data_IF_610668411621
#
_entry.id   IF_610668411621
#
_cell.length_a   1.000
_cell.length_b   1.000
_cell.length_c   1.000
_cell.angle_alpha   90.00
_cell.angle_beta   90.00
_cell.angle_gamma   90.00
#
_symmetry.space_group_name_H-M   'P 1'
#
loop_
_entity.id
_entity.type
_entity.pdbx_description
1 polymer ?
#
# COMPACT_ATOMS: atom_id res chain seq x y z
N UNK A 1 -16.77 -5.85 11.28
CA UNK A 1 -15.42 -5.45 10.39
C UNK A 1 -14.26 -5.20 11.54
N UNK A 2 -13.28 -5.86 11.66
CA UNK A 2 -12.29 -6.20 12.71
C UNK A 2 -11.25 -4.58 12.09
N UNK A 3 -11.13 -3.82 13.16
CA UNK A 3 -10.52 -2.35 13.08
C UNK A 3 -9.06 -2.64 12.77
N UNK A 4 -8.48 -2.21 11.53
CA UNK A 4 -7.37 -2.34 11.12
C UNK A 4 -6.23 -1.64 12.10
N UNK A 5 -4.93 -2.18 12.46
CA UNK A 5 -3.80 -1.72 13.44
C UNK A 5 -3.41 -0.63 13.04
N UNK A 6 -2.70 0.70 13.76
CA UNK A 6 -2.04 1.29 12.84
C UNK A 6 -0.64 1.32 12.23
N UNK A 7 -0.04 1.82 11.80
CA UNK A 7 1.30 1.91 11.47
C UNK A 7 1.44 3.38 11.30
N UNK A 8 2.50 3.87 12.44
CA UNK A 8 2.89 5.40 12.58
C UNK A 8 3.78 5.79 11.93
N UNK A 9 4.23 6.62 11.20
CA UNK A 9 5.28 7.09 10.35
C UNK A 9 5.87 8.22 11.65
N UNK A 10 7.27 8.08 11.57
CA UNK A 10 8.37 9.61 12.23
C UNK A 10 7.22 10.73 12.01
N UNK A 11 8.15 12.21 12.91
CA UNK A 11 7.88 13.15 12.31
C UNK A 11 8.63 13.81 10.64
N UNK A 12 7.57 14.15 9.64
CA UNK A 12 8.36 14.62 8.94
C UNK A 12 8.28 13.45 7.61
N UNK A 13 8.22 12.00 8.01
CA UNK A 13 8.21 10.74 7.25
C UNK A 13 7.32 10.55 6.32
N UNK A 14 6.37 11.89 6.50
CA UNK A 14 5.44 11.21 5.71
C UNK A 14 5.25 12.34 4.21
N UNK A 15 6.40 13.19 3.86
CA UNK A 15 6.41 13.86 2.67
C UNK A 15 6.37 13.23 1.55
N UNK A 16 7.13 12.17 1.18
CA UNK A 16 7.51 10.88 0.20
C UNK A 16 5.98 10.31 -0.40
N UNK A 17 5.36 9.64 0.83
CA UNK A 17 3.92 9.62 0.82
C UNK A 17 2.77 10.54 -0.09
N UNK A 18 2.79 11.81 0.42
CA UNK A 18 2.46 12.59 0.16
C UNK A 18 2.83 13.20 -1.33
N UNK A 19 3.97 13.17 -1.57
CA UNK A 19 4.30 13.74 -3.31
C UNK A 19 3.92 12.18 -3.94
N UNK A 20 3.42 11.43 -3.60
CA UNK A 20 2.82 10.41 -4.63
C UNK A 20 3.30 8.90 -4.14
N UNK A 21 4.24 8.71 -3.31
CA UNK A 21 5.14 7.63 -3.59
C UNK A 21 4.57 6.69 -2.49
N UNK A 22 4.55 5.15 -3.25
CA UNK A 22 3.50 3.69 -2.61
C UNK A 22 4.49 3.26 -1.75
N UNK A 23 5.84 3.53 -1.59
CA UNK A 23 6.81 2.85 -0.29
C UNK A 23 6.69 3.53 0.79
N UNK A 24 6.79 2.56 2.01
CA UNK A 24 7.20 3.07 3.12
C UNK A 24 8.34 2.00 3.41
N UNK A 25 9.45 2.88 4.19
CA UNK A 25 10.91 2.03 4.53
C UNK A 25 10.70 2.16 6.26
N UNK A 26 11.31 0.94 6.10
CA UNK A 26 11.23 0.83 7.95
C UNK A 26 11.99 1.41 8.37
N UNK A 27 13.07 2.51 8.44
CA UNK A 27 13.62 3.55 9.02
C UNK A 27 12.72 5.04 9.05
N UNK A 28 11.73 4.65 8.32
CA UNK A 28 10.38 5.94 8.35
C UNK A 28 9.54 5.69 9.41
N UNK A 29 9.09 4.47 10.01
CA UNK A 29 8.48 4.14 10.93
C UNK A 29 8.93 4.45 12.09
N UNK A 30 8.20 4.85 13.17
CA UNK A 30 8.02 5.19 14.56
C UNK A 30 7.87 3.66 15.03
N UNK A 31 8.81 3.06 15.68
CA UNK A 31 8.82 1.46 16.11
C UNK A 31 8.72 1.71 17.62
N UNK A 32 8.38 2.93 18.20
CA UNK A 32 8.22 2.87 19.69
C UNK A 32 7.15 3.08 19.71
N UNK A 33 5.99 3.86 19.45
CA UNK A 33 4.72 3.69 18.96
C UNK A 33 3.82 2.67 18.40
N UNK A 34 4.85 2.10 17.39
CA UNK A 34 4.31 1.25 16.45
C UNK A 34 5.24 -0.01 16.05
N UNK A 35 5.31 -0.74 16.59
CA UNK A 35 6.83 -2.17 16.53
C UNK A 35 6.25 -2.61 15.16
N UNK A 36 7.17 -2.82 14.47
CA UNK A 36 6.73 -3.26 12.94
C UNK A 36 7.00 -5.02 13.41
N UNK A 37 7.58 -5.47 14.46
CA UNK A 37 7.54 -6.82 15.05
C UNK A 37 6.30 -7.52 14.55
N UNK A 38 5.45 -6.56 15.51
CA UNK A 38 3.80 -7.35 15.93
C UNK A 38 3.22 -7.56 14.34
N UNK A 39 3.51 -7.08 13.60
CA UNK A 39 2.85 -7.35 12.22
C UNK A 39 3.02 -8.80 12.04
N UNK A 40 2.03 -9.54 11.29
CA UNK A 40 2.43 -10.40 10.49
C UNK A 40 2.43 -10.19 8.77
N UNK A 41 3.55 -10.57 8.30
CA UNK A 41 3.24 -10.88 7.07
C UNK A 41 2.29 -10.64 6.16
N UNK A 42 2.30 -9.44 5.20
CA UNK A 42 1.00 -9.30 4.74
C UNK A 42 0.25 -8.90 5.30
N UNK A 43 0.00 -8.61 6.49
CA UNK A 43 -1.11 -8.09 7.57
C UNK A 43 -1.40 -6.49 7.10
N UNK A 44 -2.63 -5.95 7.04
CA UNK A 44 -2.94 -4.49 6.83
C UNK A 44 -3.25 -4.19 7.90
N UNK A 45 -2.43 -2.66 7.73
CA UNK A 45 -2.76 -1.79 8.60
C UNK A 45 -3.34 -0.03 8.01
N UNK A 46 -3.40 0.76 9.31
CA UNK A 46 -3.99 2.23 8.51
C UNK A 46 -2.31 2.91 8.77
N UNK A 47 -1.75 3.56 7.43
CA UNK A 47 -0.96 4.19 7.77
C UNK A 47 -1.41 5.42 8.59
N UNK A 48 -0.65 6.20 9.81
CA UNK A 48 -0.92 7.09 9.92
C UNK A 48 0.32 8.20 10.07
N UNK A 49 0.18 9.59 10.08
CA UNK A 49 1.08 10.25 9.92
C UNK A 49 1.56 10.75 11.60
N UNK A 50 3.25 11.40 12.05
CA UNK A 50 3.30 11.73 13.67
C UNK A 50 2.08 11.88 14.59
N UNK A 51 1.22 12.52 13.67
CA UNK A 51 0.32 13.66 14.12
C UNK A 51 -1.14 12.71 14.77
N UNK A 52 -1.04 11.61 14.12
CA UNK A 52 -2.07 10.68 14.35
C UNK A 52 -3.50 10.84 12.86
N UNK A 53 -2.98 11.48 11.86
CA UNK A 53 -3.73 11.77 10.88
C UNK A 53 -3.53 10.33 10.00
N UNK A 54 -5.15 9.80 9.83
CA UNK A 54 -4.81 8.94 8.92
C UNK A 54 -4.76 8.94 7.42
N UNK A 55 -3.36 8.72 6.50
CA UNK A 55 -3.06 8.78 5.56
C UNK A 55 -3.17 7.60 4.41
N UNK A 56 -4.24 6.16 5.10
CA UNK A 56 -4.49 5.39 4.01
C UNK A 56 -3.88 4.10 4.28
N UNK A 57 -4.32 3.08 3.66
CA UNK A 57 -4.09 1.88 3.90
C UNK A 57 -2.81 0.89 2.92
N UNK A 58 -2.29 0.12 4.37
CA UNK A 58 -1.04 -0.65 3.55
C UNK A 58 -0.96 -2.08 3.74
N UNK A 59 -0.38 -2.98 3.53
CA UNK A 59 0.04 -4.31 3.33
C UNK A 59 1.64 -4.37 4.15
N UNK A 60 1.80 -4.86 5.42
CA UNK A 60 3.32 -4.68 6.11
C UNK A 60 3.89 -5.80 5.80
N UNK A 61 5.19 -6.01 5.92
CA UNK A 61 6.12 -7.25 5.90
C UNK A 61 7.27 -6.40 6.51
N UNK A 62 7.92 -6.59 7.54
CA UNK A 62 8.90 -6.51 9.04
C UNK A 62 10.15 -6.61 8.63
N UNK A 63 10.21 -7.99 7.20
CA UNK A 63 11.40 -8.47 7.04
C UNK A 63 11.87 -7.50 5.97
N UNK A 64 11.43 -6.60 5.29
CA UNK A 64 11.83 -5.50 4.14
C UNK A 64 12.44 -4.53 4.52
N UNK A 65 13.01 -4.01 3.46
CA UNK A 65 13.62 -2.59 3.58
C UNK A 65 11.90 -1.14 3.15
N UNK A 66 11.34 -2.21 2.38
CA UNK A 66 10.16 -1.16 1.96
C UNK A 66 8.74 -2.11 2.84
N UNK A 67 8.83 -2.19 4.22
CA UNK A 67 8.29 -2.56 5.05
C UNK A 67 6.85 -2.16 4.62
N UNK A 68 6.48 -1.61 4.58
CA UNK A 68 4.66 -1.10 3.88
C UNK A 68 4.59 -1.21 2.51
N UNK A 69 3.66 -1.54 2.08
CA UNK A 69 3.07 -0.74 0.49
C UNK A 69 2.03 0.00 0.63
N UNK A 70 1.37 0.90 0.18
CA UNK A 70 0.09 1.62 0.40
C UNK A 70 -0.55 1.08 -0.81
N UNK A 71 -1.68 0.51 -0.44
CA UNK A 71 -2.85 -0.14 -1.50
C UNK A 71 -3.90 1.26 -1.30
N UNK A 72 -4.03 1.82 -1.06
CA UNK A 72 -4.99 2.91 -0.96
C UNK A 72 -4.93 4.41 -0.46
N UNK A 73 -4.85 5.60 -0.69
CA UNK A 73 -5.05 7.01 -0.23
C UNK A 73 -6.08 6.89 0.88
N UNK A 74 -6.96 6.31 0.74
CA UNK A 74 -8.11 6.29 1.64
C UNK A 74 -8.02 5.30 2.57
N UNK A 75 -8.16 5.98 4.09
CA UNK A 75 -8.12 4.60 4.93
C UNK A 75 -9.66 3.95 4.86
N UNK A 76 -10.87 3.82 4.71
CA UNK A 76 -11.80 3.06 4.45
C UNK A 76 -11.69 2.29 3.38
N UNK A 77 -10.80 2.46 2.64
CA UNK A 77 -10.59 1.53 1.58
C UNK A 77 -9.87 0.10 1.43
N UNK A 78 -9.56 -1.30 2.06
CA UNK A 78 -8.62 -1.95 2.57
C UNK A 78 -8.63 -2.82 1.30
N UNK A 79 -7.48 -3.68 1.37
CA UNK A 79 -7.19 -4.58 0.36
C UNK A 79 -7.99 -5.89 0.48
N UNK A 80 -9.05 -6.09 -0.27
CA UNK A 80 -10.21 -7.03 -0.74
C UNK A 80 -10.39 -7.51 -1.84
N UNK A 81 -10.95 -8.44 -1.96
CA UNK A 81 -11.00 -9.10 -3.65
C UNK A 81 -11.97 -8.17 -4.10
N UNK A 82 -12.69 -7.56 -3.77
CA UNK A 82 -13.51 -6.23 -5.21
C UNK A 82 -12.68 -5.45 -5.31
N UNK A 83 -11.61 -4.58 -4.72
CA UNK A 83 -10.70 -3.83 -5.17
C UNK A 83 -9.39 -4.77 -6.09
N UNK A 84 -9.19 -5.56 -5.72
CA UNK A 84 -8.39 -6.48 -6.26
C UNK A 84 -9.09 -6.58 -8.01
N UNK A 85 -10.17 -7.18 -8.23
CA UNK A 85 -11.04 -7.12 -9.23
C UNK A 85 -11.19 -6.25 -10.27
N UNK A 86 -11.45 -5.12 -9.04
CA UNK A 86 -11.57 -3.54 -9.53
C UNK A 86 -10.26 -3.05 -10.26
N UNK A 87 -9.13 -3.24 -9.84
CA UNK A 87 -7.84 -2.85 -10.93
C UNK A 87 -7.28 -3.97 -11.61
N UNK A 88 -7.21 -4.90 -11.73
CA UNK A 88 -7.38 -5.87 -12.46
C UNK A 88 -7.94 -5.75 -13.42
N UNK A 89 -9.35 -4.97 -13.49
CA UNK A 89 -9.74 -4.80 -14.39
C UNK A 89 -9.71 -3.72 -15.33
N UNK A 90 -8.59 -2.86 -14.47
CA UNK A 90 -8.49 -1.25 -14.90
C UNK A 90 -7.03 -1.74 -15.90
N UNK A 91 -6.29 -2.58 -15.49
CA UNK A 91 -5.32 -3.12 -16.09
C UNK A 91 -5.43 -3.71 -17.64
N UNK A 92 -6.76 -4.12 -17.08
CA UNK A 92 -6.96 -4.96 -18.24
C UNK A 92 -7.51 -3.79 -19.24
N UNK A 93 -8.38 -3.42 -19.14
CA UNK A 93 -8.98 -2.39 -19.96
C UNK A 93 -7.91 -1.10 -20.87
N UNK A 94 -6.58 -0.93 -20.17
CA UNK A 94 -5.63 -0.20 -20.32
C UNK A 94 -5.03 -1.01 -21.71
N UNK A 95 -4.57 -2.43 -21.75
CA UNK A 95 -4.10 -3.53 -22.47
C UNK A 95 -4.77 -3.52 -23.48
N UNK A 96 -6.21 -3.27 -23.27
CA UNK A 96 -6.93 -3.86 -24.46
C UNK A 96 -7.11 -2.79 -25.60
N UNK A 97 -7.10 -1.78 -24.89
CA UNK A 97 -6.86 -0.40 -25.93
C UNK A 97 -5.04 -0.20 -26.63
N UNK A 98 -4.41 -0.91 -25.67
CA UNK A 98 -2.73 -0.58 -26.24
C UNK A 98 -2.19 -1.73 -27.41
N UNK A 99 -3.09 -2.43 -26.89
CA UNK A 99 -2.63 -3.99 -27.40
C UNK A 99 -3.60 -5.09 -28.66
N UNK A 100 -3.33 -4.65 -30.10
CA UNK A 100 -3.84 -5.67 -30.75
C UNK A 100 -4.27 -7.20 -30.47
N UNK A 101 -2.89 -7.70 -29.60
CA UNK A 101 -3.02 -9.02 -29.61
C UNK A 101 -3.09 -9.07 -28.21
N UNK A 102 -3.25 -10.45 -27.29
CA UNK A 102 -3.33 -10.88 -26.44
C UNK A 102 -2.37 -11.76 -25.39
N UNK A 103 -1.14 -10.75 -26.53
CA UNK A 103 0.55 -11.30 -25.76
C UNK A 103 0.78 -9.62 -24.86
N UNK A 104 1.05 -10.19 -23.80
CA UNK A 104 1.56 -8.57 -22.88
C UNK A 104 1.02 -9.05 -21.37
N UNK A 105 1.89 -8.09 -20.56
CA UNK A 105 2.35 -8.17 -18.94
C UNK A 105 0.69 -7.40 -18.71
N UNK A 106 -0.19 -8.09 -18.25
CA UNK A 106 -1.61 -7.15 -17.83
C UNK A 106 -0.98 -6.60 -16.70
N UNK A 107 -0.17 -7.15 -15.44
CA UNK A 107 0.17 -6.39 -14.34
C UNK A 107 1.28 -5.95 -14.13
N UNK A 108 1.19 -4.34 -13.55
CA UNK A 108 2.95 -4.16 -14.00
C UNK A 108 3.14 -3.52 -12.08
N UNK A 109 2.99 -4.06 -11.12
CA UNK A 109 3.44 -3.33 -9.78
C UNK A 109 2.65 -2.26 -9.76
N UNK A 110 3.26 -1.62 -9.52
CA UNK A 110 3.36 0.03 -8.59
C UNK A 110 1.96 0.94 -9.94
N UNK A 111 2.57 0.60 -11.15
CA UNK A 111 1.89 1.39 -12.01
C UNK A 111 0.33 0.90 -12.74
N UNK A 112 -0.13 0.08 -12.44
CA UNK A 112 -1.25 -1.12 -11.90
C UNK A 112 -1.64 -0.88 -11.18
N UNK A 113 -1.53 -0.25 -9.67
CA UNK A 113 -1.87 -0.17 -8.45
C UNK A 113 -2.03 -1.22 -7.61
N UNK A 114 -1.01 -2.29 -8.16
CA UNK A 114 -0.97 -3.23 -7.56
C UNK A 114 0.53 -3.73 -6.83
N UNK A 115 0.74 -3.23 -5.73
CA UNK A 115 2.37 -3.29 -5.49
C UNK A 115 2.65 -4.53 -4.94
N UNK A 116 4.02 -4.93 -5.66
CA UNK A 116 4.74 -6.20 -5.06
C UNK A 116 3.94 -7.21 -6.38
N UNK A 117 3.18 -7.05 -7.12
CA UNK A 117 2.39 -7.70 -8.24
C UNK A 117 3.29 -7.64 -9.38
#
# INVERSE_FOLDING_TARGET
MTALRSLRLKKNADRRLKAGHLWLYSNEIDIAATPLKDFAPGEQAVVEAANGKAMGVAYVNAHSLICARLVSRDAGTVLDRSLLVHRLNQALSLRQRLFAKPFYRLVHGEGDLLPGW
#
